data_IF_265004830674
#
_entry.id   IF_265004830674
#
_cell.length_a   1.000
_cell.length_b   1.000
_cell.length_c   1.000
_cell.angle_alpha   90.00
_cell.angle_beta   90.00
_cell.angle_gamma   90.00
#
_symmetry.space_group_name_H-M   'P 1'
#
loop_
_entity.id
_entity.type
_entity.pdbx_description
1 polymer ?
#
# COMPACT_ATOMS: atom_id res chain seq x y z
N UNK A 1 16.18 -22.69 -13.50
CA UNK A 1 14.31 -21.32 -13.03
C UNK A 1 14.94 -20.63 -12.50
N UNK A 2 15.72 -19.23 -12.65
CA UNK A 2 15.62 -18.34 -12.38
C UNK A 2 14.47 -17.39 -11.50
N UNK A 3 14.16 -17.27 -10.58
CA UNK A 3 13.41 -16.47 -10.09
C UNK A 3 13.64 -14.84 -10.03
N UNK A 4 13.23 -14.51 -11.13
CA UNK A 4 13.51 -12.65 -10.62
C UNK A 4 12.50 -12.31 -10.43
N UNK A 5 12.55 -11.94 -9.18
CA UNK A 5 11.62 -11.18 -7.98
C UNK A 5 11.86 -10.09 -8.59
N UNK A 6 10.61 -9.59 -9.55
CA UNK A 6 10.47 -8.03 -9.92
C UNK A 6 10.11 -7.15 -8.99
N UNK A 7 10.86 -6.18 -9.32
CA UNK A 7 10.51 -4.66 -8.63
C UNK A 7 9.07 -4.19 -8.89
N UNK A 8 8.12 -5.02 -7.68
CA UNK A 8 6.88 -4.55 -9.09
C UNK A 8 5.83 -3.43 -8.42
N UNK A 9 6.46 -2.78 -7.76
CA UNK A 9 5.54 -1.25 -6.94
C UNK A 9 6.36 -0.24 -7.20
N UNK A 10 7.35 0.14 -7.89
CA UNK A 10 8.41 1.53 -8.16
C UNK A 10 8.00 2.30 -9.25
N UNK A 11 6.89 3.14 -9.05
CA UNK A 11 6.43 4.03 -9.91
C UNK A 11 7.70 5.13 -10.11
N UNK A 12 8.46 5.29 -11.26
CA UNK A 12 8.82 6.14 -11.64
C UNK A 12 8.29 7.51 -11.94
N UNK A 13 7.97 8.39 -10.84
CA UNK A 13 7.59 9.44 -11.24
C UNK A 13 9.31 10.48 -11.95
N UNK A 14 9.19 11.38 -12.51
CA UNK A 14 10.36 12.16 -12.76
C UNK A 14 10.49 12.97 -11.73
N UNK A 15 11.88 13.54 -11.75
CA UNK A 15 12.78 13.83 -10.85
C UNK A 15 12.04 15.16 -10.11
N UNK A 16 11.34 16.02 -11.43
CA UNK A 16 10.65 17.29 -11.01
C UNK A 16 9.00 16.93 -9.93
N UNK A 17 8.40 16.32 -10.21
CA UNK A 17 7.12 15.77 -9.92
C UNK A 17 7.34 15.35 -8.42
N UNK A 18 8.36 14.60 -8.22
CA UNK A 18 8.85 14.01 -6.73
C UNK A 18 9.57 15.20 -6.30
N UNK A 19 10.04 16.60 -6.49
CA UNK A 19 10.03 18.17 -5.88
C UNK A 19 9.22 18.66 -6.00
N UNK A 20 8.33 18.45 -6.30
CA UNK A 20 6.82 19.34 -6.53
C UNK A 20 5.95 18.72 -5.19
N UNK A 21 6.23 17.38 -5.39
CA UNK A 21 5.15 16.03 -4.07
C UNK A 21 5.80 16.93 -2.77
N UNK A 22 7.17 16.97 -2.58
CA UNK A 22 8.17 16.86 -1.65
C UNK A 22 7.80 18.81 -1.41
N UNK A 23 7.96 19.35 -1.41
CA UNK A 23 7.83 21.03 -1.22
C UNK A 23 6.14 20.99 -0.95
N UNK A 24 5.57 20.90 -1.26
CA UNK A 24 3.80 20.30 -1.37
C UNK A 24 3.75 20.05 0.09
N UNK A 25 4.12 19.19 0.74
CA UNK A 25 4.31 18.36 2.05
C UNK A 25 4.60 18.74 3.01
N UNK A 26 6.18 19.32 2.25
CA UNK A 26 6.94 20.24 3.83
C UNK A 26 5.80 21.50 3.84
N UNK A 27 5.19 22.01 2.90
CA UNK A 27 4.91 23.41 3.25
C UNK A 27 3.75 22.93 4.05
N UNK A 28 2.42 22.09 3.96
CA UNK A 28 0.75 21.24 4.38
C UNK A 28 1.49 20.94 5.73
N UNK A 29 2.81 20.18 5.66
CA UNK A 29 3.20 19.59 7.21
C UNK A 29 3.87 20.00 7.92
N UNK A 30 3.92 21.84 7.72
CA UNK A 30 5.10 21.93 8.66
C UNK A 30 6.36 21.11 9.16
N UNK A 31 6.98 20.45 7.91
CA UNK A 31 8.24 20.42 8.39
C UNK A 31 9.12 19.55 7.12
N UNK A 32 10.25 19.54 7.15
CA UNK A 32 11.63 18.85 5.98
C UNK A 32 11.64 17.68 6.08
N UNK A 33 11.24 17.26 4.96
CA UNK A 33 11.05 15.57 4.60
C UNK A 33 11.67 15.61 3.69
N UNK A 34 13.20 14.75 3.26
CA UNK A 34 13.91 14.42 2.48
C UNK A 34 13.16 13.67 0.97
N UNK A 35 13.45 13.81 -0.41
CA UNK A 35 13.26 13.27 -1.06
C UNK A 35 12.71 11.69 -1.16
N UNK A 36 13.79 11.20 -0.07
CA UNK A 36 13.36 9.53 0.20
C UNK A 36 12.38 8.90 0.56
N UNK A 37 12.58 10.00 1.90
CA UNK A 37 11.46 9.80 2.88
C UNK A 37 9.89 9.65 2.07
N UNK A 38 9.87 10.76 1.46
CA UNK A 38 8.88 10.96 0.48
C UNK A 38 8.77 9.65 -0.54
N UNK A 39 9.34 9.65 -1.11
CA UNK A 39 9.40 8.14 -2.07
C UNK A 39 8.87 6.99 -1.20
N UNK A 40 9.61 6.73 0.06
CA UNK A 40 9.41 5.54 1.05
C UNK A 40 8.25 5.23 1.10
N UNK A 41 7.58 6.57 1.85
CA UNK A 41 6.17 6.54 2.66
C UNK A 41 5.24 6.61 1.08
N UNK A 42 5.11 6.92 0.18
CA UNK A 42 4.64 6.77 -0.90
C UNK A 42 4.45 5.50 -1.43
N UNK A 43 5.77 4.96 -1.89
CA UNK A 43 5.50 3.38 -1.79
C UNK A 43 5.25 2.68 -1.16
N UNK A 44 4.93 2.65 0.39
CA UNK A 44 4.68 2.18 1.20
C UNK A 44 2.49 2.32 1.00
N UNK A 45 2.48 3.65 1.38
CA UNK A 45 0.87 3.91 0.80
C UNK A 45 0.42 2.68 -0.09
N UNK A 46 1.41 3.20 -1.35
CA UNK A 46 0.63 2.43 -2.64
C UNK A 46 0.48 1.13 -2.36
N UNK A 47 1.40 0.41 -1.85
CA UNK A 47 1.45 -1.36 -1.94
C UNK A 47 0.62 -1.37 -0.45
N UNK A 48 0.21 -0.94 0.45
CA UNK A 48 -0.38 -1.12 1.28
C UNK A 48 -2.39 -0.80 0.49
N UNK A 49 -2.38 0.20 -0.32
CA UNK A 49 -3.56 0.12 -0.79
C UNK A 49 -4.07 -0.56 -1.61
N UNK A 50 -2.86 -1.15 -2.78
CA UNK A 50 -2.79 -2.08 -3.33
C UNK A 50 -3.79 -3.43 -2.91
N UNK A 51 -3.36 -4.19 -1.79
CA UNK A 51 -3.29 -5.25 -0.70
C UNK A 51 -4.26 -4.72 -0.24
N UNK A 52 -5.50 -3.85 0.08
CA UNK A 52 -6.70 -3.46 0.15
C UNK A 52 -7.40 -3.55 -0.61
N UNK A 53 -7.31 -2.93 -1.86
CA UNK A 53 -7.99 -3.02 -3.17
C UNK A 53 -7.94 -4.60 -3.77
N UNK A 54 -7.09 -5.20 -3.67
CA UNK A 54 -7.06 -7.12 -3.47
C UNK A 54 -8.09 -7.96 -2.46
N UNK A 55 -7.77 -7.42 -1.37
CA UNK A 55 -9.38 -7.53 -0.14
C UNK A 55 -9.85 -7.44 -0.62
N UNK A 56 -10.94 -6.12 -1.12
CA UNK A 56 -12.40 -5.56 -1.53
C UNK A 56 -12.39 -6.63 -2.96
N UNK A 57 -11.47 -7.12 -3.56
CA UNK A 57 -12.07 -7.98 -4.80
C UNK A 57 -12.27 -9.30 -4.62
N UNK A 58 -11.93 -9.87 -3.25
CA UNK A 58 -11.63 -11.41 -3.07
C UNK A 58 -13.53 -11.58 -2.33
N UNK A 59 -13.64 -12.72 -3.03
CA UNK A 59 -15.07 -13.23 -2.86
C UNK A 59 -15.34 -13.35 -1.24
N UNK A 60 -16.44 -12.55 -0.72
CA UNK A 60 -16.72 -13.30 1.02
C UNK A 60 -15.51 -12.41 1.60
N UNK A 61 -14.80 -11.55 1.52
CA UNK A 61 -14.21 -10.72 2.43
C UNK A 61 -15.88 -8.96 1.83
N UNK A 62 -15.62 -8.56 3.05
CA UNK A 62 -16.14 -7.34 3.23
C UNK A 62 -15.91 -6.30 3.80
N UNK A 63 -16.28 -5.12 3.91
CA UNK A 63 -15.73 -3.85 5.23
C UNK A 63 -16.69 -3.42 5.77
N UNK A 64 -16.40 -3.61 7.36
CA UNK A 64 -16.65 -3.22 8.13
C UNK A 64 -16.85 -1.58 8.70
N UNK A 65 -17.63 -0.78 8.10
CA UNK A 65 -17.13 0.73 8.10
C UNK A 65 -17.42 1.03 9.89
N UNK A 66 -17.77 0.23 11.04
CA UNK A 66 -17.87 0.54 12.17
C UNK A 66 -16.53 0.45 12.99
N UNK A 67 -16.04 -0.87 12.58
CA UNK A 67 -15.12 -0.78 12.77
C UNK A 67 -13.54 -0.49 12.39
N UNK A 68 -13.27 0.03 11.16
CA UNK A 68 -13.40 0.15 9.67
C UNK A 68 -12.01 -1.42 9.44
N UNK A 69 -12.23 -2.08 9.52
CA UNK A 69 -11.61 -3.06 9.20
C UNK A 69 -12.25 -4.20 8.07
N UNK A 70 -11.61 -5.15 7.51
CA UNK A 70 -12.27 -6.03 6.35
C UNK A 70 -12.60 -6.93 7.17
N UNK A 71 -13.94 -7.81 7.13
CA UNK A 71 -14.30 -8.48 7.42
C UNK A 71 -14.47 -9.94 6.67
N UNK A 72 -14.37 -10.94 7.29
CA UNK A 72 -14.34 -12.02 6.19
C UNK A 72 -14.38 -13.59 7.17
N UNK A 73 -14.82 -14.95 7.15
CA UNK A 73 -15.00 -15.95 7.35
C UNK A 73 -13.30 -16.72 7.88
N UNK A 74 -13.02 -17.01 9.20
CA UNK A 74 -11.28 -17.54 9.18
C UNK A 74 -10.72 -18.14 8.03
N UNK A 75 -11.79 -19.02 7.69
CA UNK A 75 -11.52 -19.65 6.24
C UNK A 75 -11.01 -18.71 5.27
N UNK A 76 -11.91 -17.81 4.78
CA UNK A 76 -11.60 -16.76 3.89
C UNK A 76 -10.32 -16.10 4.09
N UNK A 77 -9.81 -15.45 5.45
CA UNK A 77 -8.69 -14.73 5.89
C UNK A 77 -7.64 -15.93 5.77
N UNK A 78 -7.49 -17.12 6.05
CA UNK A 78 -6.72 -18.43 5.72
C UNK A 78 -6.15 -18.11 4.49
N UNK A 79 -7.04 -18.04 3.44
CA UNK A 79 -6.94 -18.67 1.96
C UNK A 79 -6.03 -17.29 1.56
N UNK A 80 -6.89 -15.61 2.40
CA UNK A 80 -5.77 -14.40 1.52
C UNK A 80 -4.44 -14.35 2.31
N UNK A 81 -4.56 -14.80 3.32
CA UNK A 81 -2.66 -14.71 4.08
C UNK A 81 -2.13 -15.45 3.44
N UNK A 82 -2.76 -17.31 2.90
CA UNK A 82 -1.81 -17.74 2.55
C UNK A 82 -1.25 -17.45 0.91
N UNK A 83 -2.27 -16.52 -0.17
CA UNK A 83 -2.05 -16.16 -1.46
C UNK A 83 -1.20 -14.65 -1.18
N UNK A 84 -1.29 -13.89 -0.09
CA UNK A 84 -0.61 -12.53 0.23
C UNK A 84 -0.37 -12.28 1.72
N UNK A 85 0.65 -12.71 1.91
CA UNK A 85 1.18 -12.56 3.62
C UNK A 85 1.05 -11.55 4.28
N UNK A 86 1.50 -10.49 3.57
CA UNK A 86 0.88 -8.94 3.26
C UNK A 86 -0.20 -8.55 4.30
N UNK A 87 -1.51 -8.97 3.48
CA UNK A 87 -2.73 -9.21 4.10
C UNK A 87 -2.83 -8.96 5.52
N UNK A 88 -2.10 -9.54 6.40
CA UNK A 88 -2.12 -9.86 7.71
C UNK A 88 -2.31 -7.84 8.68
N UNK A 89 -1.55 -7.58 7.72
CA UNK A 89 -1.54 -6.08 8.35
C UNK A 89 -3.09 -5.16 8.13
N UNK A 90 -4.02 -5.79 7.74
CA UNK A 90 -5.63 -4.70 8.15
C UNK A 90 -6.48 -6.05 8.56
#
# INVERSE_FOLDING_TARGET
MSEQKGTWYTVFFKRNIWENIRNELNKCANQVYSKLQVRTKFNRLRSRHHIFSQLLQHTGMGWDAVTGTVTASDEVWANVIAANPKAKEF
#
